data_IF_855449338630
#
_entry.id   IF_855449338630
#
_cell.length_a   1.000
_cell.length_b   1.000
_cell.length_c   1.000
_cell.angle_alpha   90.00
_cell.angle_beta   90.00
_cell.angle_gamma   90.00
#
_symmetry.space_group_name_H-M   'P 1'
#
loop_
_entity.id
_entity.type
_entity.pdbx_description
1 polymer ?
#
# COMPACT_ATOMS: atom_id res chain seq x y z
N UNK A 1 6.48 -26.46 13.67
CA UNK A 1 4.59 -26.59 13.57
C UNK A 1 4.55 -25.60 14.71
N UNK A 2 4.92 -24.00 14.32
CA UNK A 2 4.22 -23.01 15.12
C UNK A 2 2.17 -22.62 14.49
N UNK A 3 1.26 -23.28 15.38
CA UNK A 3 0.33 -23.03 15.12
C UNK A 3 -0.26 -21.51 16.18
N UNK A 4 -0.46 -20.74 15.26
CA UNK A 4 -1.48 -19.58 15.59
C UNK A 4 -2.75 -19.99 16.17
N UNK A 5 -3.23 -19.68 17.92
CA UNK A 5 -3.55 -20.44 18.91
C UNK A 5 -4.69 -19.29 18.36
N UNK A 6 -4.51 -18.04 18.44
CA UNK A 6 -4.99 -17.02 17.95
C UNK A 6 -6.00 -16.58 17.36
N UNK A 7 -6.70 -15.91 17.16
CA UNK A 7 -7.67 -15.34 15.78
C UNK A 7 -7.46 -13.67 15.94
N UNK A 8 -7.52 -12.91 15.11
CA UNK A 8 -6.93 -11.60 15.35
C UNK A 8 -8.68 -11.11 15.29
N UNK A 9 -8.58 -10.17 16.89
CA UNK A 9 -9.93 -9.54 17.32
C UNK A 9 -9.58 -8.31 17.55
N UNK A 10 -10.54 -7.22 18.03
CA UNK A 10 -9.73 -5.67 18.41
C UNK A 10 -9.26 -5.15 19.67
N UNK A 11 -9.14 -6.84 20.48
CA UNK A 11 -8.47 -6.17 21.49
C UNK A 11 -6.97 -7.08 21.55
N UNK A 12 -6.67 -8.07 20.89
CA UNK A 12 -5.58 -8.84 20.69
C UNK A 12 -4.67 -8.51 19.82
N UNK A 13 -4.78 -7.48 19.16
CA UNK A 13 -3.17 -7.38 17.91
C UNK A 13 -2.11 -7.41 18.14
N UNK A 14 -1.65 -7.28 19.38
CA UNK A 14 -0.24 -6.87 19.78
C UNK A 14 0.43 -8.86 19.80
N UNK A 15 -0.40 -9.22 20.35
CA UNK A 15 -0.54 -10.82 21.16
C UNK A 15 -0.45 -11.88 19.59
N UNK A 16 -1.58 -11.53 18.96
CA UNK A 16 -1.63 -11.74 17.20
C UNK A 16 -0.76 -11.80 16.18
N UNK A 17 0.19 -10.35 16.60
CA UNK A 17 0.74 -10.03 15.54
C UNK A 17 2.23 -10.86 16.03
N UNK A 18 2.58 -10.58 17.12
CA UNK A 18 4.02 -11.38 17.53
C UNK A 18 3.80 -13.27 17.20
N UNK A 19 2.80 -13.54 17.31
CA UNK A 19 2.39 -14.90 17.16
C UNK A 19 2.51 -15.34 15.46
N UNK A 20 1.94 -14.50 14.50
CA UNK A 20 1.95 -14.17 13.22
C UNK A 20 3.52 -14.37 12.24
N UNK A 21 4.06 -13.23 12.88
CA UNK A 21 5.56 -12.12 12.29
C UNK A 21 6.49 -13.40 12.07
N UNK A 22 7.10 -14.46 12.85
CA UNK A 22 8.05 -15.39 12.99
C UNK A 22 7.50 -16.70 11.29
N UNK A 23 6.35 -16.70 11.10
CA UNK A 23 5.52 -17.76 10.10
C UNK A 23 5.51 -16.95 8.81
N UNK A 24 5.59 -15.55 8.73
CA UNK A 24 4.85 -15.04 7.76
C UNK A 24 6.70 -14.09 6.85
N UNK A 25 7.42 -14.22 8.06
CA UNK A 25 9.02 -14.24 7.82
C UNK A 25 9.51 -15.50 7.28
N UNK A 26 9.14 -16.37 8.31
CA UNK A 26 9.96 -18.04 7.40
C UNK A 26 9.54 -18.20 6.23
N UNK A 27 8.10 -17.68 5.80
CA UNK A 27 7.46 -18.10 4.55
C UNK A 27 7.89 -16.91 3.20
N UNK A 28 8.43 -15.76 3.58
CA UNK A 28 9.16 -15.07 2.48
C UNK A 28 8.23 -13.89 2.64
N UNK A 29 6.69 -13.98 2.88
CA UNK A 29 5.85 -12.83 2.55
C UNK A 29 5.54 -11.81 3.81
N UNK A 30 6.71 -11.85 4.69
CA UNK A 30 5.85 -10.82 5.33
C UNK A 30 6.54 -9.26 4.81
N UNK A 31 6.86 -9.10 3.67
CA UNK A 31 7.18 -7.74 2.62
C UNK A 31 5.49 -7.60 2.29
N UNK A 32 5.08 -8.27 2.05
CA UNK A 32 3.54 -7.95 1.75
C UNK A 32 2.57 -7.47 2.26
N UNK A 33 3.12 -7.71 3.86
CA UNK A 33 2.16 -7.28 4.81
C UNK A 33 2.67 -5.45 5.49
N UNK A 34 3.62 -5.29 5.23
CA UNK A 34 4.67 -3.88 5.67
C UNK A 34 4.32 -3.10 4.48
N UNK A 35 3.46 -2.36 4.18
CA UNK A 35 4.03 -0.72 4.00
C UNK A 35 4.75 -0.06 5.19
N UNK A 36 6.10 0.84 4.81
CA UNK A 36 6.05 1.39 5.72
C UNK A 36 6.11 2.95 5.38
N UNK A 37 6.02 4.24 6.24
CA UNK A 37 5.29 5.46 6.41
C UNK A 37 5.96 6.44 6.14
N UNK A 38 5.92 7.81 6.15
CA UNK A 38 6.81 8.95 5.86
C UNK A 38 7.84 8.99 6.76
N UNK A 39 7.96 7.91 7.87
CA UNK A 39 8.81 8.10 9.11
C UNK A 39 10.11 7.14 9.39
N UNK A 40 10.53 6.53 7.94
CA UNK A 40 11.75 6.34 7.57
C UNK A 40 12.32 4.59 8.17
N UNK A 41 11.24 3.83 8.92
CA UNK A 41 11.67 2.23 9.20
C UNK A 41 11.56 1.77 7.52
N UNK A 42 12.05 0.32 7.62
CA UNK A 42 12.68 -0.33 6.09
C UNK A 42 10.94 -0.84 5.86
N UNK A 43 10.35 -0.46 4.65
CA UNK A 43 9.41 -0.86 3.70
C UNK A 43 10.62 -2.25 2.85
N UNK A 44 10.13 -3.15 2.54
CA UNK A 44 10.75 -3.80 1.16
C UNK A 44 9.70 -2.74 0.27
N UNK A 45 10.53 -2.01 -0.47
CA UNK A 45 9.93 -1.02 -1.52
C UNK A 45 9.30 -1.90 -2.73
N UNK A 46 8.28 -2.18 -2.86
CA UNK A 46 7.26 -2.92 -3.94
C UNK A 46 8.48 -2.73 -4.97
N UNK A 47 9.40 -3.80 -5.74
CA UNK A 47 9.88 -3.49 -6.60
C UNK A 47 9.27 -3.11 -7.77
N UNK A 48 8.08 -3.00 -8.13
CA UNK A 48 6.97 -3.08 -9.45
C UNK A 48 6.56 -1.05 -8.99
N UNK A 49 6.91 -0.86 -8.08
CA UNK A 49 6.55 0.27 -7.69
C UNK A 49 6.45 1.30 -8.87
N UNK A 50 7.99 1.37 -9.19
CA UNK A 50 8.15 2.41 -10.50
C UNK A 50 7.82 1.92 -11.45
N UNK A 51 7.01 0.88 -12.02
CA UNK A 51 6.52 0.59 -13.26
C UNK A 51 4.89 1.07 -12.88
N UNK A 52 4.06 0.25 -11.82
CA UNK A 52 2.65 0.37 -11.30
C UNK A 52 2.44 2.39 -11.23
N UNK A 53 3.98 2.88 -11.16
CA UNK A 53 3.22 4.25 -10.88
C UNK A 53 3.53 5.19 -12.25
N UNK A 54 4.23 4.78 -13.25
CA UNK A 54 4.18 4.93 -14.81
C UNK A 54 3.31 4.33 -15.34
N UNK A 55 2.51 3.67 -15.31
CA UNK A 55 1.35 2.79 -15.93
C UNK A 55 0.05 3.76 -16.04
N UNK A 56 0.07 4.09 -14.29
CA UNK A 56 -1.29 4.94 -13.83
C UNK A 56 -0.67 6.39 -14.49
N UNK A 57 0.39 6.99 -14.01
CA UNK A 57 0.38 8.76 -14.98
C UNK A 57 0.16 8.89 -16.29
N UNK A 58 0.44 7.36 -17.04
CA UNK A 58 -0.01 7.26 -18.34
C UNK A 58 -1.47 7.18 -18.58
N UNK A 59 -2.23 6.26 -18.06
CA UNK A 59 -3.52 6.23 -17.56
C UNK A 59 -4.42 7.67 -17.52
N UNK A 60 -3.54 8.28 -16.29
CA UNK A 60 -4.05 9.43 -15.56
C UNK A 60 -3.98 10.59 -16.88
N UNK A 61 -2.53 10.64 -17.29
CA UNK A 61 -2.33 11.62 -18.30
C UNK A 61 -3.23 11.88 -19.74
N UNK A 62 -3.77 10.59 -20.50
CA UNK A 62 -4.95 10.32 -21.52
C UNK A 62 -6.18 10.90 -20.92
N UNK A 63 -6.66 10.37 -19.42
CA UNK A 63 -8.05 10.80 -19.13
C UNK A 63 -8.25 12.29 -18.84
N UNK A 64 -7.11 12.74 -18.51
CA UNK A 64 -6.78 14.97 -17.93
C UNK A 64 -6.73 15.25 -19.79
N UNK A 65 -6.30 14.65 -20.80
CA UNK A 65 -6.20 14.84 -22.06
C UNK A 65 -8.01 15.17 -22.77
N UNK A 66 -8.39 14.11 -22.32
CA UNK A 66 -9.69 13.62 -23.25
C UNK A 66 -10.86 14.72 -22.26
N UNK A 67 -10.42 15.91 -21.08
CA UNK A 67 -11.24 16.55 -20.47
C UNK A 67 -11.30 17.65 -21.19
N UNK A 68 -12.43 18.56 -21.00
CA UNK A 68 -13.11 19.94 -21.55
C UNK A 68 -11.76 20.71 -20.63
N UNK A 69 -11.54 21.80 -20.95
CA UNK A 69 -11.02 22.94 -20.13
C UNK A 69 -11.62 23.07 -18.75
N UNK A 70 -13.57 23.53 -18.87
CA UNK A 70 -13.79 23.71 -17.97
C UNK A 70 -14.23 22.39 -17.01
N UNK A 71 -13.68 21.16 -17.17
CA UNK A 71 -13.74 20.39 -16.28
C UNK A 71 -12.59 19.70 -15.56
N UNK A 72 -11.25 19.76 -16.44
CA UNK A 72 -9.88 19.85 -16.07
C UNK A 72 -9.63 21.05 -14.85
N UNK A 73 -10.45 22.13 -14.82
CA UNK A 73 -10.50 23.07 -13.85
C UNK A 73 -10.74 22.68 -12.76
N UNK A 74 -12.26 21.89 -12.76
CA UNK A 74 -13.19 21.17 -11.38
C UNK A 74 -11.85 20.23 -10.97
N UNK A 75 -11.62 19.47 -11.57
CA UNK A 75 -10.76 18.22 -11.46
C UNK A 75 -9.57 18.42 -10.93
N UNK A 76 -8.62 19.31 -11.00
CA UNK A 76 -7.31 20.20 -10.68
C UNK A 76 -7.57 20.98 -9.75
N UNK A 77 -9.13 21.58 -8.40
CA UNK A 77 -9.25 22.32 -7.73
C UNK A 77 -9.59 21.01 -6.83
N UNK A 78 -10.11 20.20 -7.10
CA UNK A 78 -10.08 19.01 -5.84
C UNK A 78 -8.95 18.37 -5.54
N UNK A 79 -8.12 17.76 -6.59
CA UNK A 79 -6.71 17.34 -6.17
C UNK A 79 -6.11 17.93 -5.22
N UNK A 80 -5.98 19.36 -4.89
CA UNK A 80 -5.29 20.24 -4.10
C UNK A 80 -5.61 20.48 -2.46
N UNK A 81 -6.92 19.89 -2.41
CA UNK A 81 -7.64 19.63 -1.22
C UNK A 81 -7.07 18.86 -0.11
#
# INVERSE_FOLDING_TARGET
SGQITERLTCTNYVLWRTQITPQLRGAGVFGYVISKDKDGKETIPNPLHAVWFREDQQVLGYLLNNLSKEVLVQVTSIAHA
#
